data_IF_053591272705
#
_entry.id   IF_053591272705
#
_cell.length_a   1.000
_cell.length_b   1.000
_cell.length_c   1.000
_cell.angle_alpha   90.00
_cell.angle_beta   90.00
_cell.angle_gamma   90.00
#
_symmetry.space_group_name_H-M   'P 1'
#
loop_
_entity.id
_entity.type
_entity.pdbx_description
1 polymer ?
#
# COMPACT_ATOMS: atom_id res chain seq x y z
N UNK A 1 6.88 -8.21 -5.90
CA UNK A 1 6.04 -7.54 -5.49
C UNK A 1 6.83 -7.63 -4.47
N UNK A 2 7.28 -6.59 -3.13
CA UNK A 2 7.55 -6.36 -2.37
C UNK A 2 7.35 -6.32 -0.58
N UNK A 3 7.42 -7.08 0.39
CA UNK A 3 6.81 -6.96 1.49
C UNK A 3 7.84 -6.39 2.52
N UNK A 4 7.76 -5.18 3.39
CA UNK A 4 8.41 -5.08 3.93
C UNK A 4 7.62 -4.44 5.98
N UNK A 5 8.29 -5.95 6.16
CA UNK A 5 7.38 -6.49 7.16
C UNK A 5 7.20 -5.72 9.03
N UNK A 6 6.55 -5.31 9.43
CA UNK A 6 7.04 -5.19 10.95
C UNK A 6 7.83 -3.94 10.68
N UNK A 7 7.34 -2.88 10.33
CA UNK A 7 8.23 -1.49 10.49
C UNK A 7 8.29 -0.77 11.76
N UNK A 8 7.35 -1.38 13.05
CA UNK A 8 7.49 -0.77 14.33
C UNK A 8 8.65 -1.62 14.87
N UNK A 9 9.46 -2.63 14.45
CA UNK A 9 10.44 -3.42 15.24
C UNK A 9 11.94 -2.75 14.73
N UNK A 10 11.75 -2.24 13.88
CA UNK A 10 13.05 -1.70 13.20
C UNK A 10 13.60 -0.85 13.84
N UNK A 11 14.84 -0.46 14.62
CA UNK A 11 15.42 0.28 15.56
C UNK A 11 15.50 1.69 15.13
N UNK A 12 15.46 2.55 15.62
CA UNK A 12 15.21 4.31 14.85
C UNK A 12 15.98 4.44 14.26
N UNK A 13 17.57 3.78 13.96
CA UNK A 13 18.62 4.54 12.60
C UNK A 13 17.55 3.89 11.39
N UNK A 14 17.40 2.94 11.64
CA UNK A 14 16.70 1.95 10.99
C UNK A 14 15.51 2.58 10.24
N UNK A 15 14.31 3.03 10.72
CA UNK A 15 13.51 4.02 10.78
C UNK A 15 13.67 5.15 10.21
N UNK A 16 14.98 5.86 10.22
CA UNK A 16 14.91 7.16 9.44
C UNK A 16 14.85 7.01 7.94
N UNK A 17 15.44 6.14 7.70
CA UNK A 17 16.23 5.15 6.29
C UNK A 17 14.96 4.62 5.77
N UNK A 18 13.76 4.47 6.22
CA UNK A 18 12.72 3.39 5.67
C UNK A 18 11.95 4.67 4.31
N UNK A 19 11.83 5.67 4.54
CA UNK A 19 11.18 6.15 3.34
C UNK A 19 12.37 6.44 2.20
N UNK A 20 13.64 6.38 2.11
CA UNK A 20 14.22 6.33 0.67
C UNK A 20 14.24 5.29 0.56
N UNK A 21 14.08 3.80 1.53
CA UNK A 21 14.30 2.68 0.64
C UNK A 21 13.07 1.98 0.23
N UNK A 22 11.17 3.20 1.07
CA UNK A 22 9.88 2.61 0.58
C UNK A 22 10.47 3.07 -1.32
N UNK A 23 10.67 4.45 -1.14
CA UNK A 23 11.07 4.69 -2.30
C UNK A 23 11.94 4.11 -3.45
N UNK A 24 12.56 3.93 -3.10
CA UNK A 24 13.80 2.54 -4.03
C UNK A 24 13.19 1.83 -4.55
N UNK A 25 12.14 0.77 -3.84
CA UNK A 25 11.14 -0.18 -3.64
C UNK A 25 10.07 0.42 -4.70
N UNK A 26 9.25 1.49 -4.64
CA UNK A 26 8.37 1.96 -5.64
C UNK A 26 9.11 2.05 -6.85
N UNK A 27 10.79 2.97 -7.10
CA UNK A 27 11.29 3.01 -8.10
C UNK A 27 11.04 1.72 -8.92
N UNK A 28 11.52 0.25 -8.50
CA UNK A 28 11.43 -0.56 -8.62
C UNK A 28 10.22 -1.94 -9.17
N UNK A 29 8.99 -1.88 -8.04
CA UNK A 29 8.80 -3.09 -8.10
C UNK A 29 6.90 -2.19 -8.04
N UNK A 30 6.35 -3.37 -8.84
CA UNK A 30 4.85 -2.25 -9.30
C UNK A 30 4.00 -2.80 -7.69
N UNK A 31 4.05 -3.28 -6.80
CA UNK A 31 3.37 -3.44 -6.09
C UNK A 31 4.30 -3.05 -4.37
N UNK A 32 4.04 -2.80 -3.72
CA UNK A 32 4.82 -3.03 -2.19
C UNK A 32 4.24 -2.66 -1.43
N UNK A 33 4.36 -3.89 0.04
CA UNK A 33 3.83 -4.04 1.18
C UNK A 33 4.40 -3.01 2.05
N UNK A 34 3.59 -2.53 2.73
CA UNK A 34 4.28 -2.19 4.70
C UNK A 34 3.26 -2.32 5.02
N UNK A 35 3.77 -3.38 6.21
CA UNK A 35 3.43 -4.07 6.94
C UNK A 35 3.03 -3.35 8.79
N UNK A 36 2.78 -3.10 9.86
CA UNK A 36 3.31 -2.74 10.74
C UNK A 36 1.90 -2.62 11.55
N UNK A 37 1.91 -2.53 13.26
CA UNK A 37 0.65 -2.28 13.75
C UNK A 37 0.06 -0.65 13.51
N UNK A 38 -0.91 -0.90 14.38
CA UNK A 38 -1.80 0.77 14.43
C UNK A 38 -0.41 1.74 15.11
N UNK A 39 -0.88 3.10 14.84
CA UNK A 39 -0.02 4.17 15.56
C UNK A 39 1.39 4.21 15.98
N UNK A 40 2.32 3.43 14.45
CA UNK A 40 3.70 3.35 14.77
C UNK A 40 4.22 4.64 13.86
N UNK A 41 3.64 5.29 13.50
CA UNK A 41 4.08 6.34 12.51
C UNK A 41 3.58 5.88 10.66
N UNK A 42 3.07 4.82 10.34
CA UNK A 42 3.18 4.23 9.28
C UNK A 42 2.23 5.34 8.14
N UNK A 43 1.36 6.09 9.03
CA UNK A 43 0.28 6.72 7.86
C UNK A 43 0.99 8.30 7.69
N UNK A 44 2.09 8.55 8.83
CA UNK A 44 3.01 9.64 8.63
C UNK A 44 3.53 9.36 7.38
N UNK A 45 4.16 8.39 7.54
CA UNK A 45 5.49 7.86 6.00
C UNK A 45 4.48 7.94 5.05
N UNK A 46 3.34 7.55 4.96
CA UNK A 46 2.25 7.37 3.44
C UNK A 46 2.57 8.47 3.35
N UNK A 47 1.95 9.43 3.73
CA UNK A 47 1.48 10.99 3.57
C UNK A 47 3.26 11.59 3.51
N UNK A 48 4.08 11.21 3.55
CA UNK A 48 5.38 11.35 3.39
C UNK A 48 5.79 11.20 1.99
N UNK A 49 5.45 10.01 1.77
CA UNK A 49 5.59 9.56 0.00
C UNK A 49 4.84 10.45 -0.67
N UNK A 50 3.93 10.28 -0.35
CA UNK A 50 2.51 11.41 -1.16
C UNK A 50 2.70 12.54 -1.20
N UNK A 51 3.62 13.27 -0.70
CA UNK A 51 4.02 14.66 -1.28
C UNK A 51 4.31 15.14 -2.55
N UNK A 52 4.96 14.78 -3.40
CA UNK A 52 4.90 14.91 -4.59
C UNK A 52 4.00 14.78 -5.48
N UNK A 53 2.25 14.76 -4.98
CA UNK A 53 1.40 14.53 -5.33
C UNK A 53 1.04 13.67 -6.89
N UNK A 54 2.46 12.54 -6.88
CA UNK A 54 2.13 11.74 -8.01
C UNK A 54 1.11 10.54 -7.59
N UNK A 55 0.57 10.24 -6.55
CA UNK A 55 -0.27 9.19 -6.29
C UNK A 55 -1.41 9.58 -5.94
N UNK A 56 -2.54 8.68 -5.67
CA UNK A 56 -3.84 8.46 -5.05
C UNK A 56 -3.61 8.29 -3.95
N UNK A 57 -4.71 8.85 -2.85
CA UNK A 57 -4.18 8.02 -0.85
C UNK A 57 -5.89 7.88 -0.86
N UNK A 58 -6.05 6.35 -0.60
CA UNK A 58 -7.16 5.85 -0.04
C UNK A 58 -6.86 5.11 0.77
N UNK A 59 -7.87 5.16 2.24
CA UNK A 59 -7.92 4.41 2.98
C UNK A 59 -9.34 3.78 3.43
N UNK A 60 -9.04 2.42 3.66
CA UNK A 60 -10.58 1.39 3.54
C UNK A 60 -10.72 1.76 4.70
N UNK A 61 -10.40 2.50 5.90
CA UNK A 61 -11.32 2.93 6.91
C UNK A 61 -12.60 4.21 6.67
N UNK A 62 -11.75 4.16 5.27
CA UNK A 62 -13.36 5.09 5.04
C UNK A 62 -14.77 4.28 4.15
N UNK A 63 -15.40 4.31 4.55
CA UNK A 63 -16.78 3.40 4.62
C UNK A 63 -17.18 3.33 3.16
N UNK A 64 -16.94 4.58 2.69
CA UNK A 64 -16.87 4.95 0.42
C UNK A 64 -16.67 4.02 0.11
N UNK A 65 -15.08 4.01 0.11
CA UNK A 65 -13.95 3.62 0.07
C UNK A 65 -14.30 2.05 0.08
N UNK A 66 -14.19 1.50 1.51
CA UNK A 66 -14.70 0.52 1.38
C UNK A 66 -15.66 -0.70 0.77
N UNK A 67 -16.78 0.11 0.42
CA UNK A 67 -18.10 -0.34 -0.15
C UNK A 67 -17.72 -0.32 -1.53
N UNK A 68 -17.22 0.28 -1.55
CA UNK A 68 -16.20 0.79 -3.46
C UNK A 68 -15.49 -0.51 -3.79
N UNK A 69 -14.38 -0.66 -2.89
CA UNK A 69 -13.74 -2.02 -2.72
C UNK A 69 -14.10 -3.25 -2.80
N UNK A 70 -15.26 -3.24 -2.09
CA UNK A 70 -16.37 -4.57 -2.33
C UNK A 70 -16.91 -5.06 -3.32
N UNK A 71 -17.80 -3.64 -3.38
CA UNK A 71 -18.46 -4.16 -4.73
C UNK A 71 -17.89 -4.11 -6.28
N UNK A 72 -16.95 -3.41 -6.65
CA UNK A 72 -16.66 -2.93 -7.16
C UNK A 72 -15.03 -2.75 -7.35
N UNK A 73 -14.12 -3.86 -7.29
CA UNK A 73 -12.61 -4.33 -6.91
C UNK A 73 -11.92 -3.48 -8.03
N UNK A 74 -12.21 -4.16 -9.09
CA UNK A 74 -11.49 -3.89 -10.25
C UNK A 74 -11.92 -2.19 -11.09
N UNK A 75 -12.75 -1.86 -11.31
CA UNK A 75 -13.05 -0.44 -11.17
C UNK A 75 -11.98 0.51 -10.44
N UNK A 76 -12.10 -0.02 -9.07
CA UNK A 76 -11.20 0.90 -8.39
C UNK A 76 -10.27 1.17 -8.50
N UNK A 77 -9.22 -0.21 -8.69
CA UNK A 77 -8.04 0.17 -9.04
C UNK A 77 -7.55 0.52 -10.60
N UNK A 78 -8.36 0.08 -11.70
CA UNK A 78 -8.10 0.27 -13.19
C UNK A 78 -8.20 1.91 -13.65
N UNK A 79 -8.03 2.66 -12.52
CA UNK A 79 -8.08 4.06 -12.63
C UNK A 79 -6.67 4.69 -13.38
N UNK A 80 -5.87 3.47 -14.04
CA UNK A 80 -4.37 3.43 -14.74
C UNK A 80 -3.38 4.70 -13.80
N UNK A 81 -3.50 4.94 -12.21
CA UNK A 81 -3.19 5.43 -11.84
C UNK A 81 -2.16 5.01 -10.69
N UNK A 82 -0.97 5.74 -10.03
CA UNK A 82 -0.60 5.01 -8.92
C UNK A 82 -1.30 5.34 -7.86
N UNK A 83 -1.06 4.44 -6.78
CA UNK A 83 -2.52 4.17 -5.72
C UNK A 83 -1.57 3.70 -4.39
N UNK A 84 -1.89 4.63 -3.19
CA UNK A 84 -1.41 4.02 -1.88
C UNK A 84 -2.92 3.93 -1.48
N UNK A 85 -2.84 2.33 -0.94
CA UNK A 85 -4.12 2.07 -0.52
C UNK A 85 -4.00 1.96 1.44
N UNK A 86 -4.37 2.04 2.13
CA UNK A 86 -3.44 2.06 2.99
C UNK A 86 -5.09 1.62 3.97
N UNK A 87 -4.92 0.43 5.09
CA UNK A 87 -5.93 -0.65 6.18
C UNK A 87 -6.22 -1.53 4.87
N UNK A 88 -5.45 -2.16 4.28
CA UNK A 88 -5.83 -2.91 3.28
C UNK A 88 -6.11 -3.82 3.57
N UNK A 89 -6.01 -4.53 4.48
CA UNK A 89 -6.01 -6.16 5.16
C UNK A 89 -7.81 -6.03 5.56
N UNK A 90 -8.68 -4.29 5.78
CA UNK A 90 -9.85 -4.74 5.37
C UNK A 90 -10.96 -5.41 4.04
N UNK A 91 -10.42 -5.35 3.03
CA UNK A 91 -10.68 -5.72 1.82
C UNK A 91 -9.96 -7.03 1.16
N UNK A 92 -9.74 -8.13 1.60
CA UNK A 92 -8.51 -9.29 1.02
C UNK A 92 -9.11 -9.16 -0.22
N UNK A 93 -10.37 -9.26 -0.83
CA UNK A 93 -11.09 -9.66 -2.41
C UNK A 93 -9.94 -8.31 -3.47
N UNK A 94 -9.41 -7.34 -2.80
CA UNK A 94 -8.98 -6.03 -3.20
C UNK A 94 -8.13 -6.67 -3.98
N UNK A 95 -6.89 -7.61 -3.02
CA UNK A 95 -5.96 -7.81 -3.62
C UNK A 95 -6.06 -8.72 -4.94
N UNK A 96 -6.81 -9.38 -5.39
CA UNK A 96 -6.94 -10.18 -6.56
C UNK A 96 -7.47 -9.21 -7.45
N UNK A 97 -7.90 -8.27 -7.97
CA UNK A 97 -8.54 -6.66 -8.59
C UNK A 97 -6.61 -6.04 -8.51
N UNK A 98 -6.16 -5.90 -7.54
CA UNK A 98 -4.03 -5.67 -8.13
C UNK A 98 -3.65 -6.45 -8.76
N UNK A 99 -3.89 -7.60 -8.41
CA UNK A 99 -3.00 -8.65 -9.03
C UNK A 99 -3.46 -8.58 -10.68
N UNK A 100 -4.50 -8.14 -10.71
CA UNK A 100 -4.93 -8.52 -12.39
C UNK A 100 -4.66 -7.19 -12.86
N UNK A 101 -4.92 -5.44 -12.07
CA UNK A 101 -4.39 -5.04 -12.58
C UNK A 101 -3.05 -4.67 -12.99
N UNK A 102 -2.08 -5.49 -11.68
CA UNK A 102 -0.46 -5.61 -12.31
C UNK A 102 0.20 -6.30 -13.70
N UNK A 103 -0.73 -7.58 -13.79
CA UNK A 103 -0.57 -7.89 -14.78
C UNK A 103 -0.49 -7.77 -15.91
N UNK A 104 -1.74 -6.68 -16.16
CA UNK A 104 -1.89 -6.02 -17.46
C UNK A 104 -0.77 -4.69 -17.32
N UNK A 105 -0.89 -4.26 -16.55
CA UNK A 105 0.57 -2.94 -16.58
C UNK A 105 1.56 -3.11 -15.25
N UNK A 106 2.77 -2.87 -15.03
CA UNK A 106 3.80 -3.42 -14.62
C UNK A 106 4.63 -2.74 -14.17
N UNK A 107 3.78 -1.10 -14.71
CA UNK A 107 5.20 -0.24 -14.02
C UNK A 107 5.37 -0.06 -12.33
N UNK A 108 6.60 0.92 -12.02
CA UNK A 108 7.19 0.82 -10.90
C UNK A 108 5.93 1.66 -10.50
N UNK A 109 5.79 0.88 -8.93
CA UNK A 109 5.23 1.68 -8.17
C UNK A 109 3.71 2.06 -8.01
N UNK A 110 2.80 1.12 -9.16
CA UNK A 110 1.51 1.16 -9.06
C UNK A 110 0.87 1.42 -7.94
N UNK A 111 1.31 0.22 -6.92
CA UNK A 111 0.53 0.17 -6.08
C UNK A 111 1.42 0.41 -4.46
N UNK A 112 0.90 0.82 -3.61
CA UNK A 112 1.75 1.29 -2.28
C UNK A 112 0.54 0.61 -1.35
N UNK A 113 0.74 -0.50 -0.77
CA UNK A 113 -0.25 -0.91 -0.03
C UNK A 113 0.15 -0.92 1.66
N UNK A 114 -0.60 -0.56 2.55
CA UNK A 114 -0.15 -0.57 3.92
C UNK A 114 -1.50 -1.36 4.63
N UNK A 115 -1.33 -2.40 5.81
CA UNK A 115 -1.94 -2.50 6.53
C UNK A 115 -1.75 -2.83 8.09
N UNK A 116 -2.24 -3.55 8.82
CA UNK A 116 -1.60 -4.05 9.86
C UNK A 116 -0.23 -5.62 10.03
N UNK A 117 -0.52 -5.31 11.11
CA UNK A 117 0.61 -6.87 10.94
C UNK A 117 -0.09 -8.50 10.45
N UNK A 118 0.78 -9.13 10.11
CA UNK A 118 0.67 -10.39 9.93
C UNK A 118 -0.57 -10.62 8.38
N UNK A 119 -1.24 -9.38 7.89
CA UNK A 119 -2.61 -9.47 7.24
C UNK A 119 -1.83 -10.75 5.85
N UNK A 120 -0.77 -9.58 5.40
CA UNK A 120 0.60 -10.74 4.13
C UNK A 120 0.44 -12.02 4.55
N UNK A 121 0.49 -12.51 5.46
CA UNK A 121 0.51 -13.84 5.79
C UNK A 121 -0.49 -14.65 6.13
N UNK A 122 -1.68 -14.40 6.04
CA UNK A 122 -2.42 -15.11 5.79
C UNK A 122 -3.43 -15.42 4.97
N UNK A 123 -2.67 -15.19 3.64
CA UNK A 123 -2.81 -16.00 2.19
C UNK A 123 -2.58 -17.45 2.06
#
# INVERSE_FOLDING_TARGET
MIIIHDMNKLPPPLKRHLTPLVRQALDTFPVVVLTGARQTGKSTLIRELLTPHTREYLTLDDLDVLERAQQEPDALVAANKRMTIDEIQRSPDLLLAIKRAVDRDRRPGLFLLAGSAHWALMR
#
